data_IF_659602399192
#
_entry.id   IF_659602399192
#
_cell.length_a   1.000
_cell.length_b   1.000
_cell.length_c   1.000
_cell.angle_alpha   90.00
_cell.angle_beta   90.00
_cell.angle_gamma   90.00
#
_symmetry.space_group_name_H-M   'P 1'
#
loop_
_entity.id
_entity.type
_entity.pdbx_description
1 polymer ?
#
# COMPACT_ATOMS: atom_id res chain seq x y z
N UNK A 1 1.56 -23.41 -52.12
CA UNK A 1 3.27 -23.58 -52.23
C UNK A 1 3.22 -21.88 -51.42
N UNK A 2 3.15 -21.69 -50.61
CA UNK A 2 3.81 -20.47 -49.61
C UNK A 2 4.38 -20.32 -48.64
N UNK A 3 6.07 -19.85 -49.25
CA UNK A 3 6.85 -19.72 -47.97
C UNK A 3 6.76 -18.67 -47.16
N UNK A 4 6.74 -18.83 -46.17
CA UNK A 4 6.62 -17.47 -45.18
C UNK A 4 7.46 -17.36 -44.08
N UNK A 5 8.61 -16.87 -44.26
CA UNK A 5 9.80 -16.28 -43.81
C UNK A 5 9.96 -15.78 -42.25
N UNK A 6 10.25 -16.18 -41.45
CA UNK A 6 10.44 -15.92 -40.52
C UNK A 6 11.91 -14.98 -40.10
N UNK A 7 11.40 -13.81 -38.86
CA UNK A 7 12.75 -12.55 -39.05
C UNK A 7 12.26 -12.69 -37.42
N UNK A 8 13.30 -13.03 -36.63
CA UNK A 8 13.40 -13.01 -34.89
C UNK A 8 14.11 -11.38 -34.37
N UNK A 9 13.40 -10.84 -33.65
CA UNK A 9 13.94 -9.68 -33.32
C UNK A 9 15.32 -9.74 -32.58
N UNK A 10 16.50 -10.50 -32.41
CA UNK A 10 17.84 -10.29 -32.14
C UNK A 10 18.91 -10.02 -32.33
N UNK A 11 18.87 -8.66 -33.22
CA UNK A 11 19.96 -7.84 -33.90
C UNK A 11 20.13 -6.50 -33.52
N UNK A 12 19.81 -6.33 -32.63
CA UNK A 12 20.76 -4.88 -32.35
C UNK A 12 20.99 -4.56 -30.75
N UNK A 13 22.28 -5.05 -30.90
CA UNK A 13 23.11 -4.81 -30.06
C UNK A 13 23.76 -3.62 -29.75
N UNK A 14 23.88 -3.52 -28.70
CA UNK A 14 24.86 -2.93 -27.61
C UNK A 14 25.56 -2.09 -28.49
N UNK A 15 25.44 -0.55 -28.36
CA UNK A 15 26.36 0.58 -28.84
C UNK A 15 25.74 1.98 -27.99
N UNK A 16 25.58 1.61 -26.52
CA UNK A 16 24.96 3.33 -25.97
C UNK A 16 26.49 3.29 -24.57
N UNK A 17 27.68 3.54 -25.01
CA UNK A 17 28.94 4.75 -23.84
C UNK A 17 29.37 5.35 -24.34
N UNK A 18 29.19 6.89 -24.03
CA UNK A 18 30.25 7.90 -24.06
C UNK A 18 30.93 8.04 -25.47
N UNK A 19 30.28 9.91 -25.46
CA UNK A 19 31.04 10.86 -24.98
C UNK A 19 29.99 12.03 -25.22
N UNK A 20 30.12 13.21 -24.59
CA UNK A 20 29.76 14.75 -25.25
C UNK A 20 30.38 15.35 -26.17
N UNK A 21 29.87 16.23 -27.35
CA UNK A 21 29.99 17.79 -27.15
C UNK A 21 29.47 17.99 -28.36
N UNK A 22 28.51 19.43 -28.36
CA UNK A 22 27.96 20.14 -29.33
C UNK A 22 26.89 20.27 -29.94
N UNK A 23 26.13 21.31 -29.62
CA UNK A 23 24.51 21.62 -30.08
C UNK A 23 24.30 22.47 -31.51
N UNK A 24 24.72 22.10 -32.58
CA UNK A 24 25.12 22.65 -33.62
C UNK A 24 24.35 21.49 -35.10
N UNK A 25 24.40 20.78 -34.71
CA UNK A 25 24.10 19.55 -35.74
C UNK A 25 22.57 19.13 -36.17
N UNK A 26 21.22 19.82 -35.43
CA UNK A 26 20.14 19.89 -35.54
C UNK A 26 19.16 20.18 -36.91
N UNK A 27 20.32 20.81 -38.05
CA UNK A 27 19.58 21.89 -38.96
C UNK A 27 19.69 21.19 -40.44
N UNK A 28 19.91 20.08 -40.14
CA UNK A 28 20.26 19.52 -41.74
C UNK A 28 19.65 18.09 -42.06
N UNK A 29 18.72 17.64 -41.78
CA UNK A 29 17.55 16.67 -42.15
C UNK A 29 16.32 17.07 -42.25
N UNK A 30 16.06 18.27 -43.32
CA UNK A 30 14.94 18.61 -44.27
C UNK A 30 15.08 18.65 -45.66
N UNK A 31 14.21 18.25 -45.91
CA UNK A 31 13.67 18.01 -47.88
C UNK A 31 14.63 16.76 -48.59
N UNK A 32 13.93 15.74 -48.92
CA UNK A 32 14.32 15.39 -49.87
C UNK A 32 13.13 14.22 -50.23
N UNK A 33 11.85 13.75 -50.27
CA UNK A 33 10.97 13.29 -50.53
C UNK A 33 9.67 13.34 -51.05
N UNK A 34 9.57 13.37 -52.69
CA UNK A 34 8.32 13.72 -52.94
C UNK A 34 7.42 12.54 -53.10
N UNK A 35 6.07 12.16 -52.90
CA UNK A 35 5.29 11.09 -53.10
C UNK A 35 4.20 11.81 -52.65
N UNK A 36 3.27 11.51 -53.64
CA UNK A 36 1.87 12.08 -54.05
C UNK A 36 0.85 12.02 -52.85
N UNK A 37 0.16 13.19 -51.89
CA UNK A 37 -0.50 12.85 -50.93
C UNK A 37 -1.83 12.81 -51.79
N UNK A 38 -2.46 11.37 -52.02
CA UNK A 38 -4.21 11.04 -52.36
C UNK A 38 -4.08 9.55 -51.55
N UNK A 39 -3.29 8.73 -50.54
CA UNK A 39 -4.01 6.99 -50.27
C UNK A 39 -4.42 7.38 -48.63
N UNK A 40 -3.96 8.31 -48.01
CA UNK A 40 -4.12 8.17 -46.62
C UNK A 40 -5.42 8.87 -46.02
N UNK A 41 -6.53 9.52 -46.69
CA UNK A 41 -7.55 10.05 -46.02
C UNK A 41 -8.74 8.80 -46.01
N UNK A 42 -8.74 7.38 -46.35
CA UNK A 42 -9.75 6.72 -45.81
C UNK A 42 -8.89 5.66 -44.70
N UNK A 43 -8.12 5.65 -44.61
CA UNK A 43 -7.08 4.38 -43.42
C UNK A 43 -7.71 5.27 -42.12
N UNK A 44 -7.70 6.48 -41.92
CA UNK A 44 -7.35 6.95 -40.92
C UNK A 44 -8.89 7.40 -40.24
N UNK A 45 -9.76 7.07 -40.48
CA UNK A 45 -11.18 7.49 -40.14
C UNK A 45 -11.91 6.06 -40.16
N UNK A 46 -11.37 5.19 -40.29
CA UNK A 46 -12.61 3.57 -40.12
C UNK A 46 -12.17 3.09 -39.07
N UNK A 47 -10.88 3.70 -37.55
CA UNK A 47 -10.31 3.03 -36.71
C UNK A 47 -10.77 3.90 -35.15
N UNK A 48 -11.78 4.58 -35.34
CA UNK A 48 -12.29 5.34 -34.90
C UNK A 48 -13.99 4.90 -34.61
N UNK A 49 -14.39 4.19 -34.90
CA UNK A 49 -15.66 3.13 -35.34
C UNK A 49 -15.97 2.04 -35.04
N UNK A 50 -15.13 1.37 -34.32
CA UNK A 50 -15.20 0.08 -33.46
C UNK A 50 -16.25 0.27 -32.31
N UNK A 51 -16.95 0.11 -31.90
CA UNK A 51 -18.16 0.00 -30.87
C UNK A 51 -18.23 0.95 -29.94
N UNK A 52 -18.82 1.90 -30.13
CA UNK A 52 -18.96 2.79 -28.70
C UNK A 52 -20.48 2.36 -28.74
N UNK A 53 -20.35 0.76 -28.06
CA UNK A 53 -21.42 0.42 -27.23
C UNK A 53 -20.96 1.37 -25.74
N UNK A 54 -22.58 2.07 -25.77
CA UNK A 54 -22.79 2.83 -24.42
C UNK A 54 -23.20 1.63 -23.07
N UNK A 55 -21.64 1.19 -22.75
CA UNK A 55 -22.16 0.08 -21.57
C UNK A 55 -22.78 0.84 -20.22
N UNK A 56 -23.84 0.91 -19.96
CA UNK A 56 -24.39 1.21 -18.40
C UNK A 56 -23.35 0.09 -17.53
N UNK A 57 -21.92 0.57 -17.34
CA UNK A 57 -21.25 -0.18 -16.56
C UNK A 57 -21.99 -0.21 -14.70
N UNK A 58 -22.48 0.62 -14.58
CA UNK A 58 -23.21 0.59 -13.62
C UNK A 58 -24.32 -0.85 -13.11
N UNK A 59 -25.36 -1.00 -14.41
CA UNK A 59 -25.65 -2.25 -14.50
C UNK A 59 -25.11 -3.15 -15.11
N UNK A 60 -24.10 -3.46 -15.72
CA UNK A 60 -22.91 -4.53 -15.46
C UNK A 60 -22.51 -5.16 -14.49
N UNK A 61 -21.91 -4.07 -13.62
CA UNK A 61 -20.92 -3.91 -12.71
C UNK A 61 -22.21 -4.17 -11.21
N UNK A 62 -23.41 -4.59 -11.61
CA UNK A 62 -24.33 -4.83 -10.24
C UNK A 62 -25.18 -5.84 -10.45
N UNK A 63 -25.31 -6.13 -11.91
CA UNK A 63 -26.38 -7.52 -12.71
C UNK A 63 -25.46 -8.74 -11.57
N UNK A 64 -26.02 -9.75 -10.91
CA UNK A 64 -26.08 -11.05 -10.17
C UNK A 64 -26.29 -12.02 -11.23
N UNK A 65 -27.27 -11.79 -12.41
CA UNK A 65 -27.85 -12.79 -13.31
C UNK A 65 -26.61 -13.05 -14.29
N UNK A 66 -25.97 -12.24 -14.24
CA UNK A 66 -24.40 -12.26 -15.76
C UNK A 66 -24.52 -13.75 -15.26
N UNK A 67 -24.35 -14.71 -16.20
CA UNK A 67 -23.65 -16.25 -16.27
C UNK A 67 -22.13 -16.16 -16.64
N UNK A 68 -22.29 -15.47 -18.41
CA UNK A 68 -21.15 -15.47 -19.30
C UNK A 68 -20.66 -13.29 -19.35
N UNK A 69 -19.74 -13.38 -19.43
CA UNK A 69 -18.65 -12.12 -19.71
C UNK A 69 -17.39 -12.81 -20.44
N UNK A 70 -17.00 -11.52 -21.10
CA UNK A 70 -15.09 -11.75 -21.11
C UNK A 70 -14.84 -10.46 -20.78
N UNK A 71 -13.14 -10.41 -20.26
CA UNK A 71 -12.54 -9.41 -20.06
C UNK A 71 -12.45 -8.49 -20.75
N UNK A 72 -12.87 -8.22 -21.89
CA UNK A 72 -13.00 -6.95 -22.82
C UNK A 72 -13.90 -6.07 -22.87
N UNK A 73 -15.30 -7.06 -22.43
CA UNK A 73 -16.20 -6.47 -22.22
C UNK A 73 -16.49 -5.56 -20.77
N UNK A 74 -16.03 -6.17 -19.82
CA UNK A 74 -15.81 -5.73 -18.66
C UNK A 74 -14.27 -4.71 -18.27
N UNK A 75 -13.64 -5.04 -18.74
CA UNK A 75 -12.09 -3.97 -18.37
C UNK A 75 -12.37 -2.22 -18.45
N UNK A 76 -13.49 -2.30 -19.11
CA UNK A 76 -13.92 -0.66 -19.91
C UNK A 76 -14.50 -0.21 -18.50
N UNK A 77 -15.19 -0.93 -17.71
CA UNK A 77 -16.32 -0.85 -16.95
C UNK A 77 -15.44 -0.45 -15.36
N UNK A 78 -13.78 -1.22 -14.99
CA UNK A 78 -12.96 -1.40 -13.74
C UNK A 78 -12.72 -0.13 -13.49
N UNK A 79 -12.64 1.18 -13.96
CA UNK A 79 -12.84 2.20 -14.25
C UNK A 79 -13.92 2.86 -12.97
N UNK A 80 -15.28 2.11 -13.37
CA UNK A 80 -16.04 2.92 -12.22
C UNK A 80 -16.21 2.02 -11.43
N UNK A 81 -15.42 0.43 -11.07
CA UNK A 81 -15.16 -0.24 -9.80
C UNK A 81 -14.16 0.38 -8.99
N UNK A 82 -13.17 1.12 -9.35
CA UNK A 82 -12.20 1.50 -9.05
C UNK A 82 -12.14 2.85 -8.72
N UNK A 83 -13.13 3.65 -8.30
CA UNK A 83 -13.55 4.93 -8.38
C UNK A 83 -13.72 4.49 -6.21
N UNK A 84 -13.37 5.62 -5.67
CA UNK A 84 -12.76 5.55 -4.15
C UNK A 84 -14.61 5.33 -3.57
N UNK A 85 -14.83 4.20 -2.69
CA UNK A 85 -16.55 4.39 -2.11
C UNK A 85 -16.85 2.89 -2.54
N UNK A 86 -16.42 2.11 -3.45
CA UNK A 86 -17.35 0.96 -3.98
C UNK A 86 -18.12 -0.12 -3.27
N UNK A 87 -18.79 -0.50 -2.79
CA UNK A 87 -19.93 -1.16 -2.04
C UNK A 87 -19.05 -2.56 -2.06
N UNK A 88 -18.99 -2.85 -0.76
CA UNK A 88 -18.83 -4.98 -0.60
C UNK A 88 -19.12 -5.65 -1.40
N UNK A 89 -20.50 -5.11 -1.60
CA UNK A 89 -21.51 -6.04 -2.63
C UNK A 89 -21.05 -5.66 -4.02
N UNK A 90 -20.66 -4.60 -4.38
CA UNK A 90 -20.20 -4.37 -5.59
C UNK A 90 -19.03 -4.89 -5.99
N UNK A 91 -18.09 -4.87 -5.09
CA UNK A 91 -16.49 -5.78 -4.95
C UNK A 91 -16.58 -6.94 -5.63
N UNK A 92 -17.53 -7.95 -4.50
CA UNK A 92 -17.92 -8.90 -4.38
C UNK A 92 -18.30 -9.82 -6.20
N UNK A 93 -19.56 -8.92 -6.65
CA UNK A 93 -19.54 -9.28 -7.95
C UNK A 93 -19.06 -8.60 -8.96
N UNK A 94 -17.84 -7.99 -8.83
CA UNK A 94 -16.77 -7.39 -10.15
C UNK A 94 -16.17 -8.15 -9.60
N UNK A 95 -15.71 -9.11 -8.34
CA UNK A 95 -14.70 -10.41 -8.45
C UNK A 95 -15.40 -11.40 -8.94
N UNK A 96 -17.04 -11.44 -8.81
CA UNK A 96 -17.32 -13.14 -9.07
C UNK A 96 -17.36 -12.63 -10.69
N UNK A 97 -17.66 -11.29 -11.53
CA UNK A 97 -17.63 -11.24 -12.88
C UNK A 97 -15.87 -11.84 -13.67
N UNK A 98 -15.14 -10.87 -12.80
CA UNK A 98 -13.51 -11.67 -13.06
C UNK A 98 -13.36 -12.84 -13.05
N UNK A 99 -13.49 -14.14 -11.97
CA UNK A 99 -14.07 -15.31 -12.11
C UNK A 99 -14.54 -15.76 -13.63
N UNK A 100 -15.81 -15.14 -14.00
CA UNK A 100 -16.06 -15.64 -15.32
C UNK A 100 -15.94 -15.35 -16.24
N UNK A 101 -14.82 -14.21 -16.33
CA UNK A 101 -13.99 -13.94 -17.71
C UNK A 101 -13.30 -14.54 -17.65
N UNK A 102 -12.51 -15.06 -16.48
CA UNK A 102 -11.17 -16.26 -17.07
C UNK A 102 -10.86 -17.50 -16.88
N UNK A 103 -13.10 -17.67 -16.77
CA UNK A 103 -13.17 -19.45 -16.01
C UNK A 103 -12.39 -20.21 -14.67
N UNK A 104 -12.07 -19.22 -13.78
CA UNK A 104 -11.75 -19.69 -12.32
C UNK A 104 -10.77 -18.20 -12.02
N UNK A 105 -10.42 -18.84 -10.58
CA UNK A 105 -9.43 -17.88 -10.35
C UNK A 105 -8.26 -18.01 -10.45
N UNK A 106 -7.68 -19.41 -10.85
CA UNK A 106 -6.13 -19.78 -11.21
C UNK A 106 -5.85 -19.54 -12.61
N UNK A 107 -7.20 -18.53 -13.09
CA UNK A 107 -7.06 -18.44 -14.80
C UNK A 107 -6.45 -16.93 -15.14
N UNK A 108 -6.90 -16.33 -13.92
CA UNK A 108 -6.65 -14.49 -13.78
C UNK A 108 -5.50 -14.29 -13.99
N UNK A 109 -4.84 -13.67 -15.12
CA UNK A 109 -3.59 -13.25 -15.47
C UNK A 109 -3.16 -11.78 -14.38
N UNK A 110 -1.68 -11.99 -13.85
CA UNK A 110 -0.92 -11.19 -13.12
C UNK A 110 -1.28 -9.75 -12.92
N UNK A 111 -1.74 -9.58 -14.57
CA UNK A 111 -1.18 -7.44 -14.89
C UNK A 111 -3.09 -7.48 -14.22
N UNK A 112 -3.97 -8.16 -14.30
CA UNK A 112 -5.10 -7.88 -13.69
C UNK A 112 -5.48 -7.42 -12.73
N UNK A 113 -5.12 -7.93 -11.78
CA UNK A 113 -4.73 -7.61 -9.91
C UNK A 113 -4.36 -6.23 -9.83
N UNK A 114 -3.27 -5.81 -10.43
CA UNK A 114 -3.09 -4.32 -10.56
C UNK A 114 -4.36 -3.27 -11.23
N UNK A 115 -4.91 -4.14 -11.61
CA UNK A 115 -6.45 -3.13 -12.25
C UNK A 115 -7.55 -3.55 -11.48
N UNK A 116 -7.48 -3.82 -10.44
CA UNK A 116 -8.53 -4.14 -9.21
C UNK A 116 -8.31 -4.56 -8.21
N UNK A 117 -7.37 -3.10 -7.93
CA UNK A 117 -7.22 -3.05 -6.28
C UNK A 117 -8.11 -2.87 -5.11
N UNK A 118 -9.05 -2.11 -5.68
CA UNK A 118 -10.07 -1.99 -4.56
C UNK A 118 -11.05 -2.60 -4.38
N UNK A 119 -10.51 -3.89 -5.21
CA UNK A 119 -11.83 -5.23 -5.24
C UNK A 119 -10.95 -6.67 -5.00
N UNK A 120 -9.80 -6.13 -4.43
CA UNK A 120 -9.38 -7.71 -4.04
C UNK A 120 -9.60 -8.09 -2.43
N UNK A 121 -9.89 -7.37 -1.48
CA UNK A 121 -10.79 -7.30 -0.37
C UNK A 121 -11.56 -8.13 -0.61
N UNK A 122 -12.17 -8.18 -2.13
CA UNK A 122 -13.73 -9.45 -2.01
C UNK A 122 -13.21 -10.59 -2.23
N UNK A 123 -11.63 -11.21 -2.34
CA UNK A 123 -11.48 -12.41 -2.69
C UNK A 123 -11.53 -12.77 -1.66
N UNK A 124 -12.10 -14.52 -1.09
CA UNK A 124 -12.09 -14.79 -0.17
C UNK A 124 -10.67 -15.71 0.91
N UNK A 125 -10.48 -15.99 1.79
CA UNK A 125 -9.27 -17.20 1.92
C UNK A 125 -8.91 -17.98 1.06
N UNK A 126 -10.09 -18.63 1.12
CA UNK A 126 -10.26 -20.27 0.10
C UNK A 126 -9.84 -20.03 -1.51
N UNK A 127 -10.10 -18.41 -2.05
CA UNK A 127 -10.22 -18.05 -3.34
C UNK A 127 -8.47 -17.79 -3.12
N UNK A 128 -7.83 -16.80 -2.12
CA UNK A 128 -6.25 -16.78 -1.98
C UNK A 128 -5.39 -17.68 -1.90
N UNK A 129 -5.85 -18.76 -1.31
CA UNK A 129 -5.36 -19.91 -1.33
C UNK A 129 -4.75 -20.80 -2.82
N UNK A 130 -5.76 -20.03 -3.50
CA UNK A 130 -5.29 -20.81 -5.16
C UNK A 130 -4.59 -19.82 -5.88
N UNK A 131 -4.77 -18.35 -5.31
CA UNK A 131 -3.55 -17.38 -6.49
C UNK A 131 -2.13 -17.43 -5.96
N UNK A 132 -1.32 -17.78 -7.06
CA UNK A 132 -0.06 -17.77 -7.10
C UNK A 132 0.76 -16.37 -6.29
N UNK A 133 1.59 -16.48 -5.67
CA UNK A 133 2.62 -15.21 -5.13
C UNK A 133 3.70 -15.29 -5.84
N UNK A 134 3.94 -15.67 -7.05
CA UNK A 134 5.27 -16.12 -7.25
C UNK A 134 5.66 -14.91 -8.19
N UNK A 135 5.14 -14.29 -8.74
CA UNK A 135 4.68 -12.66 -9.89
C UNK A 135 4.84 -11.54 -8.76
N UNK A 136 5.95 -10.86 -9.39
CA UNK A 136 6.20 -9.17 -8.65
C UNK A 136 5.22 -8.63 -8.75
N UNK A 137 4.17 -8.47 -9.48
CA UNK A 137 3.04 -7.99 -10.00
C UNK A 137 1.65 -8.22 -9.10
N UNK A 138 1.09 -9.64 -8.85
CA UNK A 138 0.47 -10.36 -8.08
C UNK A 138 1.03 -8.98 -6.08
N UNK A 139 2.32 -9.64 -6.14
CA UNK A 139 2.46 -8.93 -4.72
C UNK A 139 2.27 -7.82 -4.74
N UNK A 140 2.71 -6.18 -5.94
CA UNK A 140 2.48 -5.06 -5.82
C UNK A 140 1.13 -4.99 -5.47
N UNK A 141 0.52 -5.52 -6.46
CA UNK A 141 -1.16 -5.68 -6.72
C UNK A 141 -1.95 -5.55 -4.67
N UNK A 142 -1.24 -6.68 -4.20
CA UNK A 142 -1.99 -7.20 -3.06
C UNK A 142 -1.31 -5.74 -1.98
N UNK A 143 -0.06 -5.47 -2.21
CA UNK A 143 0.65 -5.08 -1.21
C UNK A 143 0.49 -2.92 -1.06
N UNK A 144 -0.47 -3.07 -2.54
CA UNK A 144 -1.08 -1.63 -2.88
C UNK A 144 -2.16 -1.65 -2.66
N UNK A 145 -2.88 -2.67 -1.80
CA UNK A 145 -4.25 -2.45 -1.08
C UNK A 145 -3.86 -1.90 0.08
N UNK A 146 -4.49 -0.88 0.47
CA UNK A 146 -4.40 0.41 1.64
C UNK A 146 -5.76 -0.24 2.54
N UNK A 147 -5.68 -0.39 4.00
CA UNK A 147 -6.88 0.42 4.62
C UNK A 147 -6.73 1.82 4.39
N UNK A 148 -7.09 2.48 3.98
CA UNK A 148 -7.39 4.36 4.12
C UNK A 148 -8.19 4.22 4.98
N UNK A 149 -7.53 5.10 6.35
CA UNK A 149 -7.54 5.19 7.45
C UNK A 149 -8.41 5.85 7.75
N UNK A 150 -9.69 5.12 8.33
CA UNK A 150 -11.08 5.31 8.98
C UNK A 150 -11.95 4.38 7.96
N UNK A 151 -11.93 3.84 7.00
CA UNK A 151 -12.91 2.53 6.41
C UNK A 151 -11.80 1.32 6.30
N UNK A 152 -12.38 0.87 7.05
CA UNK A 152 -11.47 -0.90 7.84
C UNK A 152 -12.43 -2.07 6.69
N UNK A 153 -13.34 -1.03 5.88
CA UNK A 153 -14.06 -2.03 5.52
C UNK A 153 -13.46 -2.51 3.67
N UNK A 154 -13.07 -1.82 3.10
CA UNK A 154 -11.65 -1.82 2.05
C UNK A 154 -10.63 -2.17 2.05
N UNK A 155 -9.97 -2.90 2.93
CA UNK A 155 -8.73 -3.83 3.31
C UNK A 155 -8.88 -5.28 3.63
N UNK A 156 -7.88 -5.69 3.13
CA UNK A 156 -7.70 -7.10 3.53
C UNK A 156 -8.31 -7.11 5.08
N UNK A 157 -8.86 -8.26 5.47
CA UNK A 157 -8.55 -8.26 7.07
C UNK A 157 -7.49 -9.51 7.78
N UNK A 158 -7.27 -9.44 8.86
CA UNK A 158 -6.16 -10.17 9.17
C UNK A 158 -6.01 -11.98 9.12
N UNK A 159 -7.19 -12.33 8.53
CA UNK A 159 -6.84 -13.58 7.99
C UNK A 159 -5.91 -14.06 6.50
N UNK A 160 -6.81 -13.13 5.59
CA UNK A 160 -6.27 -12.54 4.36
C UNK A 160 -4.82 -12.18 4.50
N UNK A 161 -4.70 -11.20 4.72
CA UNK A 161 -2.77 -10.45 5.48
C UNK A 161 -2.07 -11.88 6.17
N UNK A 162 -2.40 -12.50 6.87
CA UNK A 162 -1.90 -13.33 7.28
C UNK A 162 -1.04 -14.79 6.06
N UNK A 163 -2.25 -14.93 5.39
CA UNK A 163 -2.32 -16.07 4.77
C UNK A 163 -1.46 -15.28 3.43
N UNK A 164 -1.51 -14.15 3.02
CA UNK A 164 -0.84 -13.37 1.95
C UNK A 164 0.35 -13.40 1.97
N UNK A 165 0.99 -12.74 3.32
CA UNK A 165 1.80 -12.75 3.98
C UNK A 165 2.76 -14.19 4.04
N UNK A 166 2.63 -14.92 4.25
CA UNK A 166 2.54 -16.01 4.44
C UNK A 166 3.10 -17.11 2.99
N UNK A 167 2.23 -16.73 2.18
CA UNK A 167 2.35 -16.80 0.40
C UNK A 167 3.44 -16.16 0.04
N UNK A 168 3.62 -15.01 0.04
CA UNK A 168 4.63 -13.71 0.01
C UNK A 168 5.82 -14.52 0.82
N UNK A 169 6.68 -15.23 1.86
CA UNK A 169 7.22 -16.02 2.43
C UNK A 169 7.91 -16.90 1.56
N UNK A 170 6.80 -17.79 0.91
CA UNK A 170 7.20 -19.17 0.55
C UNK A 170 6.92 -19.26 -0.90
N UNK A 171 6.28 -18.21 -1.60
CA UNK A 171 6.36 -18.92 -3.48
C UNK A 171 7.01 -17.39 -4.07
N UNK A 172 7.67 -16.47 -3.14
CA UNK A 172 8.03 -15.18 -4.11
C UNK A 172 9.79 -15.61 -4.61
N UNK A 173 9.62 -16.27 -6.21
CA UNK A 173 10.45 -15.88 -6.48
C UNK A 173 12.01 -16.92 -5.90
N UNK A 174 11.83 -17.43 -4.92
CA UNK A 174 12.55 -18.06 -3.86
C UNK A 174 13.87 -16.80 -3.30
N UNK A 175 12.51 -15.32 -3.23
CA UNK A 175 13.51 -15.06 -1.86
C UNK A 175 13.04 -15.17 -0.95
N UNK A 176 14.37 -15.11 0.38
CA UNK A 176 13.88 -14.86 1.70
C UNK A 176 14.40 -14.23 2.46
N UNK A 177 13.74 -13.60 3.90
CA UNK A 177 14.15 -12.22 4.18
C UNK A 177 15.53 -11.83 4.12
N UNK A 178 16.49 -12.25 4.22
CA UNK A 178 17.71 -12.28 3.82
C UNK A 178 18.24 -11.76 2.84
N UNK A 179 17.80 -11.66 1.56
CA UNK A 179 17.89 -11.65 0.45
C UNK A 179 16.15 -10.07 -0.39
N UNK A 180 15.36 -9.99 0.27
CA UNK A 180 14.75 -8.85 0.14
C UNK A 180 15.51 -7.18 -0.37
N UNK A 181 15.40 -7.07 -1.37
CA UNK A 181 15.86 -6.07 -1.76
C UNK A 181 14.89 -4.78 -1.19
N UNK A 182 15.76 -3.28 -1.39
CA UNK A 182 14.73 -2.17 -1.50
C UNK A 182 13.53 -2.33 -2.41
N UNK A 183 13.52 -2.49 -3.38
CA UNK A 183 11.91 -2.95 -4.11
C UNK A 183 11.54 -4.01 -4.16
N UNK A 184 11.90 -4.86 -3.82
CA UNK A 184 10.93 -5.95 -3.06
C UNK A 184 10.41 -5.53 -1.60
N UNK A 185 10.76 -4.77 -0.84
CA UNK A 185 9.57 -4.21 0.60
C UNK A 185 9.11 -3.13 0.18
N UNK A 186 9.32 -2.46 -0.68
CA UNK A 186 8.53 -1.27 -1.50
C UNK A 186 7.09 -1.86 -1.98
N UNK A 187 7.43 -3.28 -3.08
CA UNK A 187 6.77 -3.69 -3.50
C UNK A 187 5.50 -4.77 -2.81
N UNK A 188 6.13 -5.12 -1.51
CA UNK A 188 5.08 -5.90 -0.55
C UNK A 188 4.72 -4.72 0.22
N UNK A 189 4.11 -3.49 0.50
CA UNK A 189 3.54 -2.73 1.05
C UNK A 189 3.10 -2.93 2.53
N UNK A 190 1.91 -2.91 2.26
CA UNK A 190 1.06 -3.29 3.66
C UNK A 190 1.54 -4.73 4.07
N UNK A 191 1.81 -5.70 3.50
CA UNK A 191 2.48 -7.21 3.59
C UNK A 191 3.60 -6.83 4.54
N UNK A 192 4.39 -6.06 4.56
CA UNK A 192 5.44 -6.06 5.34
C UNK A 192 4.88 -6.25 7.08
N UNK A 193 3.92 -5.51 7.33
CA UNK A 193 3.47 -5.40 8.45
C UNK A 193 2.67 -6.81 9.33
N UNK A 194 2.49 -7.95 8.31
CA UNK A 194 1.87 -9.43 9.01
C UNK A 194 3.45 -9.99 8.48
N UNK A 195 4.60 -9.94 7.84
CA UNK A 195 5.65 -10.50 7.96
C UNK A 195 6.34 -11.09 9.92
N UNK A 196 6.80 -12.47 10.04
CA UNK A 196 7.00 -12.69 10.54
C UNK A 196 8.71 -11.45 11.57
N UNK A 197 8.35 -11.49 13.37
CA UNK A 197 9.66 -10.77 13.96
C UNK A 197 10.69 -11.47 13.31
N UNK A 198 10.76 -12.93 13.33
CA UNK A 198 11.89 -13.28 12.95
C UNK A 198 12.97 -13.25 11.38
N UNK A 199 11.87 -13.08 10.59
CA UNK A 199 12.27 -12.46 9.07
C UNK A 199 12.11 -11.31 9.17
N UNK A 200 11.33 -10.16 10.15
CA UNK A 200 12.13 -8.66 9.70
C UNK A 200 13.19 -8.18 10.25
N UNK A 201 13.95 -9.27 11.60
CA UNK A 201 15.06 -9.16 12.10
C UNK A 201 15.76 -9.75 11.07
N UNK A 202 15.88 -10.99 10.02
CA UNK A 202 17.02 -11.06 9.44
C UNK A 202 16.95 -10.45 7.72
N UNK A 203 16.30 -9.36 7.90
CA UNK A 203 16.33 -8.54 6.92
C UNK A 203 17.47 -7.81 6.40
N UNK A 204 18.27 -7.22 5.29
CA UNK A 204 19.38 -6.74 5.17
C UNK A 204 19.05 -5.33 5.76
N UNK A 205 19.70 -4.13 6.52
CA UNK A 205 19.47 -2.92 6.85
C UNK A 205 19.61 -2.32 6.67
N UNK A 206 20.17 -2.35 5.30
CA UNK A 206 20.65 -0.93 4.04
C UNK A 206 19.64 -0.73 3.26
N UNK A 207 18.98 -2.44 2.74
CA UNK A 207 17.85 -2.91 2.18
C UNK A 207 16.55 -1.67 3.03
N UNK A 208 16.20 -2.15 3.38
CA UNK A 208 15.15 -1.55 4.81
C UNK A 208 15.83 -0.18 5.08
N UNK A 209 16.51 0.35 5.00
CA UNK A 209 16.70 2.27 5.51
C UNK A 209 16.20 2.49 4.05
N UNK A 210 16.72 2.07 3.10
CA UNK A 210 16.16 2.60 1.60
C UNK A 210 14.66 2.54 1.46
N UNK A 211 14.19 1.25 2.15
CA UNK A 211 12.83 1.38 1.92
C UNK A 211 12.03 2.15 3.25
N UNK A 212 12.25 3.07 4.08
CA UNK A 212 12.63 3.08 5.06
C UNK A 212 11.14 4.05 5.30
N UNK A 213 11.68 4.96 4.52
CA UNK A 213 10.26 5.76 4.32
C UNK A 213 8.71 5.23 3.67
N UNK A 214 9.07 4.29 2.82
CA UNK A 214 7.63 3.45 2.63
C UNK A 214 7.14 2.99 3.50
N UNK A 215 7.96 1.79 4.05
CA UNK A 215 7.30 1.43 5.30
C UNK A 215 6.86 2.00 6.72
N UNK A 216 7.70 2.73 7.12
CA UNK A 216 7.25 4.15 8.09
C UNK A 216 5.91 4.56 7.71
N UNK A 217 5.72 5.02 6.44
CA UNK A 217 3.82 5.58 6.35
C UNK A 217 3.18 4.72 6.53
N UNK A 218 3.39 3.40 6.76
CA UNK A 218 1.95 2.64 7.13
C UNK A 218 1.63 2.82 8.53
N UNK A 219 0.20 3.11 8.04
CA UNK A 219 -0.55 3.20 9.74
C UNK A 219 -0.96 2.30 10.18
N UNK A 220 -1.26 1.52 9.72
CA UNK A 220 -2.56 0.70 10.64
C UNK A 220 -0.95 -0.77 10.56
N UNK A 221 0.24 -0.76 11.17
CA UNK A 221 1.12 -1.92 11.61
C UNK A 221 0.85 -2.12 13.52
N UNK A 222 1.29 -3.82 13.28
CA UNK A 222 0.82 -4.31 14.50
C UNK A 222 2.13 -3.76 15.21
N UNK A 223 1.98 -3.59 16.96
CA UNK A 223 2.60 -2.70 17.55
C UNK A 223 4.31 -3.99 17.52
N UNK A 224 4.24 -5.08 17.33
CA UNK A 224 5.28 -6.61 17.43
C UNK A 224 6.03 -6.14 15.93
N UNK A 225 5.51 -5.66 15.02
CA UNK A 225 6.28 -5.64 13.57
C UNK A 225 6.96 -4.44 13.80
N UNK A 226 6.25 -3.14 14.01
CA UNK A 226 7.06 -2.03 15.05
C UNK A 226 8.17 -2.03 15.63
N UNK A 227 8.15 -2.96 16.45
CA UNK A 227 8.86 -2.98 17.67
C UNK A 227 10.32 -3.96 16.52
N UNK A 228 9.95 -4.94 15.77
CA UNK A 228 11.18 -5.68 14.98
C UNK A 228 11.70 -4.52 13.77
N UNK A 229 11.00 -3.92 13.30
CA UNK A 229 11.34 -2.34 12.56
C UNK A 229 11.90 -1.50 13.19
N UNK A 230 11.96 -1.70 14.65
CA UNK A 230 12.86 -0.28 15.23
C UNK A 230 14.00 -0.78 15.60
N UNK A 231 14.27 -2.33 16.08
CA UNK A 231 15.32 -3.06 16.19
C UNK A 231 16.38 -2.85 15.16
N UNK A 232 15.40 -2.97 14.17
CA UNK A 232 16.42 -2.79 12.50
C UNK A 232 16.63 -1.64 12.25
N UNK A 233 16.17 -0.73 12.32
CA UNK A 233 16.71 0.33 11.79
C UNK A 233 17.57 0.83 13.11
N UNK A 234 18.10 0.65 14.07
CA UNK A 234 19.24 0.78 15.20
C UNK A 234 20.08 -0.22 14.56
N UNK A 235 20.17 -0.82 13.78
CA UNK A 235 21.46 -1.41 13.35
C UNK A 235 22.33 -0.35 12.07
N UNK A 236 23.77 -0.72 12.38
CA UNK A 236 25.02 0.01 11.86
C UNK A 236 24.27 0.94 11.17
N UNK A 237 24.29 -0.30 9.78
CA UNK A 237 23.94 -0.34 8.59
C UNK A 237 22.59 0.14 7.76
N UNK A 238 21.80 0.33 8.45
CA UNK A 238 20.69 0.88 8.73
C UNK A 238 20.90 2.86 8.91
N UNK A 239 20.19 3.11 10.23
CA UNK A 239 20.19 4.28 11.02
C UNK A 239 21.04 4.13 12.06
N UNK A 240 21.63 3.54 12.72
CA UNK A 240 22.33 3.39 13.77
C UNK A 240 22.26 4.07 15.08
N UNK A 241 22.68 4.16 16.08
CA UNK A 241 22.38 4.74 17.31
C UNK A 241 21.26 5.92 17.29
N UNK A 242 19.90 5.17 18.18
CA UNK A 242 18.78 6.19 18.30
C UNK A 242 19.39 7.73 18.74
N UNK A 243 20.55 7.80 19.71
CA UNK A 243 20.83 9.54 19.89
C UNK A 243 21.56 10.02 18.72
N UNK A 244 21.90 9.34 17.60
CA UNK A 244 22.36 10.14 16.74
C UNK A 244 21.28 10.39 15.65
N UNK A 245 20.47 9.97 15.61
CA UNK A 245 19.61 10.22 14.96
C UNK A 245 18.92 11.36 14.40
N UNK A 246 19.39 12.03 13.29
CA UNK A 246 19.00 13.49 12.26
C UNK A 246 17.46 13.67 12.23
N UNK A 247 16.95 15.01 12.28
CA UNK A 247 15.84 15.26 11.85
C UNK A 247 14.89 14.69 10.82
N UNK A 248 16.15 14.24 9.85
CA UNK A 248 15.32 13.40 8.54
C UNK A 248 15.20 12.52 8.86
N UNK A 249 16.18 11.69 9.35
CA UNK A 249 16.32 10.18 9.69
C UNK A 249 14.85 10.13 10.50
N UNK A 250 14.30 10.61 11.26
CA UNK A 250 13.17 10.51 12.80
C UNK A 250 11.74 10.78 11.61
N UNK A 251 12.26 11.51 10.84
CA UNK A 251 10.86 11.69 9.38
C UNK A 251 10.81 11.04 8.88
N UNK A 252 11.95 9.92 8.65
CA UNK A 252 11.86 8.68 7.26
C UNK A 252 11.41 7.48 7.81
N UNK A 253 11.93 7.72 9.15
CA UNK A 253 11.55 5.93 10.28
C UNK A 253 9.50 5.93 10.19
N UNK A 254 9.53 7.39 10.55
CA UNK A 254 7.45 7.41 10.33
C UNK A 254 7.35 6.76 11.41
N UNK A 255 6.06 5.97 11.39
CA UNK A 255 5.43 5.31 12.42
C UNK A 255 6.13 4.05 13.43
N UNK A 256 7.26 3.57 12.94
CA UNK A 256 8.38 2.60 13.08
C UNK A 256 8.78 3.63 14.66
N UNK A 257 8.90 4.87 14.76
CA UNK A 257 9.33 5.54 15.58
C UNK A 257 8.53 4.90 17.11
N UNK A 258 7.05 4.67 16.65
CA UNK A 258 6.38 3.95 17.97
C UNK A 258 6.89 2.38 18.44
N UNK A 259 7.09 1.78 17.42
CA UNK A 259 8.43 0.56 17.87
C UNK A 259 8.81 0.88 19.02
N UNK A 260 9.44 1.72 19.53
CA UNK A 260 10.63 2.07 20.33
C UNK A 260 10.03 2.26 21.61
N UNK A 261 10.79 1.45 23.02
CA UNK A 261 10.84 1.71 23.87
C UNK A 261 10.74 3.10 24.82
N UNK A 262 10.22 3.33 25.69
CA UNK A 262 10.20 4.72 26.45
C UNK A 262 12.30 4.94 26.73
N UNK A 263 12.67 4.74 26.72
CA UNK A 263 14.04 5.06 26.73
C UNK A 263 14.80 5.00 25.86
N UNK A 264 14.12 4.43 24.74
CA UNK A 264 14.99 4.89 23.44
C UNK A 264 14.57 6.04 22.59
N UNK A 265 13.19 6.56 23.11
CA UNK A 265 12.72 7.50 22.55
C UNK A 265 13.19 8.83 23.38
N UNK A 266 13.58 8.39 24.95
CA UNK A 266 13.59 9.82 26.04
C UNK A 266 15.48 10.24 25.06
N UNK A 267 16.05 9.41 24.55
CA UNK A 267 17.71 9.97 24.41
C UNK A 267 17.31 10.87 22.79
N UNK A 268 15.93 10.81 21.90
CA UNK A 268 15.64 11.60 20.83
C UNK A 268 14.96 13.11 21.67
N UNK A 269 15.90 14.01 21.09
CA UNK A 269 15.33 15.32 21.15
C UNK A 269 14.34 15.78 20.47
N UNK A 270 13.19 16.38 21.45
CA UNK A 270 11.91 16.47 21.33
C UNK A 270 11.72 17.29 20.25
N UNK A 271 12.42 18.21 20.05
CA UNK A 271 12.51 18.93 18.39
C UNK A 271 12.52 18.12 17.14
N UNK A 272 13.11 17.32 17.41
CA UNK A 272 13.28 15.96 16.43
C UNK A 272 12.14 15.27 15.94
N UNK A 273 11.44 14.51 17.17
CA UNK A 273 10.41 13.91 17.36
C UNK A 273 8.94 14.60 17.17
N UNK A 274 8.95 16.02 16.89
CA UNK A 274 7.93 16.77 16.41
C UNK A 274 7.93 16.90 14.59
N UNK A 275 8.76 16.42 14.28
CA UNK A 275 8.68 16.68 13.04
C UNK A 275 8.03 14.86 11.84
N UNK A 276 7.94 14.15 12.96
CA UNK A 276 7.53 12.86 12.86
C UNK A 276 6.26 12.74 12.95
N UNK A 277 5.28 12.69 12.04
CA UNK A 277 3.76 12.76 11.90
C UNK A 277 3.05 11.87 12.89
N UNK A 278 3.50 10.49 13.06
CA UNK A 278 2.91 9.49 13.77
C UNK A 278 2.95 9.46 14.97
N UNK A 279 4.24 10.37 15.81
CA UNK A 279 4.85 10.69 17.17
C UNK A 279 3.54 11.79 17.33
N UNK A 280 3.49 12.60 17.05
CA UNK A 280 2.51 14.20 17.38
C UNK A 280 1.23 13.23 17.61
N UNK A 281 0.79 12.83 16.48
CA UNK A 281 -0.35 12.36 16.57
C UNK A 281 -1.03 11.33 17.56
N UNK A 282 0.10 10.45 17.99
CA UNK A 282 -0.18 9.59 19.08
C UNK A 282 -0.24 10.67 20.36
N UNK A 283 0.86 11.29 20.21
CA UNK A 283 0.89 12.24 21.96
C UNK A 283 -0.61 13.69 21.81
N UNK A 284 -1.22 14.13 21.03
CA UNK A 284 -2.05 14.84 20.64
C UNK A 284 -3.64 13.71 21.37
N UNK A 285 -4.08 12.13 21.28
CA UNK A 285 -4.13 11.66 21.26
C UNK A 285 -4.38 11.47 22.97
N UNK A 286 -3.58 11.03 23.32
CA UNK A 286 -2.97 10.87 24.96
C UNK A 286 -2.98 12.25 25.94
N UNK A 287 -2.69 13.54 24.75
CA UNK A 287 -3.28 14.93 26.04
C UNK A 287 -4.47 15.04 26.02
N UNK A 288 -5.27 14.74 25.23
CA UNK A 288 -6.69 14.77 25.23
C UNK A 288 -7.27 14.32 26.37
N UNK A 289 -7.10 13.45 26.68
CA UNK A 289 -7.42 12.29 27.77
C UNK A 289 -7.24 12.93 29.30
N UNK A 290 -6.28 14.31 29.72
CA UNK A 290 -6.14 14.46 30.56
C UNK A 290 -7.08 16.32 31.05
N UNK A 291 -7.26 16.62 30.02
CA UNK A 291 -8.07 17.53 30.59
C UNK A 291 -9.71 17.55 30.78
N UNK A 292 -10.21 16.48 31.75
CA UNK A 292 -11.52 16.25 32.15
C UNK A 292 -11.44 15.77 33.38
N UNK A 293 -11.11 16.32 34.59
CA UNK A 293 -11.17 16.25 35.97
C UNK A 293 -10.44 17.12 36.77
N UNK A 294 -10.99 18.40 37.11
CA UNK A 294 -10.60 19.51 37.98
C UNK A 294 -11.09 20.63 38.31
N UNK A 295 -12.43 20.54 38.76
CA UNK A 295 -13.07 21.52 39.62
C UNK A 295 -13.80 20.65 40.75
N UNK A 296 -13.44 20.23 41.45
CA UNK A 296 -13.67 20.11 42.83
C UNK A 296 -13.67 21.47 44.03
N UNK A 297 -14.55 22.05 43.80
CA UNK A 297 -14.14 23.71 44.59
C UNK A 297 -14.78 23.31 46.33
N UNK A 298 -13.26 23.57 46.84
CA UNK A 298 -13.42 23.44 48.04
C UNK A 298 -14.42 23.74 49.05
N UNK A 299 -14.87 23.64 49.63
CA UNK A 299 -15.64 23.75 51.20
C UNK A 299 -14.99 25.29 51.38
N UNK A 300 -15.80 26.41 51.88
CA UNK A 300 -15.91 27.38 52.52
C UNK A 300 -16.38 27.20 53.79
N UNK A 301 -16.06 27.00 54.79
CA UNK A 301 -16.90 27.36 56.13
C UNK A 301 -17.15 28.85 57.00
N UNK A 302 -18.17 28.63 57.89
CA UNK A 302 -17.96 29.76 59.07
C UNK A 302 -19.72 30.85 58.56
N UNK A 303 -20.55 30.90 59.33
CA UNK A 303 -20.92 30.88 60.63
C UNK A 303 -21.87 31.02 61.16
N UNK A 304 -22.11 30.75 62.34
CA UNK A 304 -23.38 31.05 63.61
C UNK A 304 -24.16 29.89 63.75
N UNK A 305 -24.70 29.65 64.64
CA UNK A 305 -24.32 30.11 66.08
C UNK A 305 -25.43 29.12 67.27
N UNK A 306 -24.55 29.31 68.14
CA UNK A 306 -25.41 28.99 69.91
C UNK A 306 -26.31 27.32 69.72
N UNK A 307 -26.18 26.86 70.45
CA UNK A 307 -26.77 26.73 71.89
C UNK A 307 -26.34 25.16 72.15
N UNK A 308 -26.31 25.15 74.19
CA UNK A 308 -26.13 24.00 74.84
C UNK A 308 -27.39 23.62 75.12
N UNK A 309 -26.55 22.04 75.13
CA UNK A 309 -26.57 21.53 76.75
C UNK A 309 -27.10 19.74 76.69
N UNK A 310 -26.13 19.22 78.20
CA UNK A 310 -26.41 18.35 78.90
C UNK A 310 -26.42 17.01 78.46
N UNK A 311 -25.13 16.28 78.60
CA UNK A 311 -25.61 15.34 79.69
C UNK A 311 -26.44 14.21 80.25
N UNK A 312 -26.39 12.84 79.76
CA UNK A 312 -26.60 11.34 80.65
C UNK A 312 -26.02 10.46 79.64
N UNK A 313 -24.89 9.95 80.86
CA UNK A 313 -24.72 8.67 81.74
C UNK A 313 -26.03 8.26 81.86
N UNK A 314 -26.29 6.92 81.86
CA UNK A 314 -25.60 5.50 82.24
C UNK A 314 -26.21 4.31 81.07
N UNK A 315 -25.47 3.18 81.42
CA UNK A 315 -25.46 1.34 81.14
C UNK A 315 -25.78 1.42 80.07
#
# INVERSE_FOLDING_TARGET
MYVQAYISSTQIEGKMHRVLHSPDEFRKMQFGLKYPAAFYGLFFISMCLLNAQNYDCQVLLQDKDITNTDWASLEPCLGVANSEGISVNTSENVWRLIKIAFDGVENVPAEVYGKIRLVLPAISVMELSNISMTRVEIVEAFGGVHTLSNDTSNGFNDEQMQLIASKVRYEWLGKGPDTYSEYDLISMGEIVCHLNESDIERMHADAFKAAAERIGGIESCPQIQLQAYAKLAMRKDAFGEVKNWSKIDVSIIGNIVNGLTQSELAVIDENKLKLNHFYVQKHKKNGKGRNGKGISTASNSNQTGVNKSNSRKAE
#
